data_IF_638628710344
#
_entry.id   IF_638628710344
#
_cell.length_a   1.000
_cell.length_b   1.000
_cell.length_c   1.000
_cell.angle_alpha   90.00
_cell.angle_beta   90.00
_cell.angle_gamma   90.00
#
_symmetry.space_group_name_H-M   'P 1'
#
loop_
_entity.id
_entity.type
_entity.pdbx_description
1 polymer ?
#
# COMPACT_ATOMS: atom_id res chain seq x y z
N UNK A 1 2.66 14.88 -1.25
CA UNK A 1 2.40 14.49 0.33
C UNK A 1 3.75 14.36 0.69
N UNK A 2 5.09 13.83 0.60
CA UNK A 2 5.49 13.07 0.96
C UNK A 2 6.91 14.55 1.79
N UNK A 3 7.02 15.08 0.59
CA UNK A 3 7.75 16.54 1.19
C UNK A 3 6.90 16.95 2.38
N UNK A 4 5.55 17.60 2.35
CA UNK A 4 4.90 17.81 3.47
C UNK A 4 5.02 17.45 4.68
N UNK A 5 4.52 16.10 4.65
CA UNK A 5 4.82 14.85 5.68
C UNK A 5 6.38 15.00 6.67
N UNK A 6 7.21 15.21 5.50
CA UNK A 6 8.63 15.34 6.41
C UNK A 6 8.74 16.09 7.12
N UNK A 7 8.92 17.66 6.61
CA UNK A 7 8.46 18.58 6.81
C UNK A 7 7.83 18.82 8.34
N UNK A 8 6.65 17.97 8.58
CA UNK A 8 5.92 18.17 9.57
C UNK A 8 6.26 16.94 10.60
N UNK A 9 6.66 16.53 10.20
CA UNK A 9 7.15 15.05 11.19
C UNK A 9 8.05 15.90 12.18
N UNK A 10 9.00 16.43 12.32
CA UNK A 10 9.87 17.07 12.84
C UNK A 10 9.47 17.92 13.80
N UNK A 11 7.83 18.61 13.98
CA UNK A 11 7.48 19.70 14.67
C UNK A 11 5.96 18.82 15.27
N UNK A 12 5.49 17.71 14.93
CA UNK A 12 4.80 16.57 15.87
C UNK A 12 5.31 15.57 16.65
N UNK A 13 4.55 15.42 17.66
CA UNK A 13 4.69 14.47 18.66
C UNK A 13 4.32 13.03 18.13
N UNK A 14 3.57 13.19 17.15
CA UNK A 14 3.51 11.75 16.09
C UNK A 14 3.73 12.27 14.55
N UNK A 15 5.16 12.42 14.69
CA UNK A 15 5.78 12.46 13.24
C UNK A 15 6.33 11.20 13.02
N UNK A 16 6.56 10.19 13.32
CA UNK A 16 6.82 8.89 13.19
C UNK A 16 5.71 8.10 12.82
N UNK A 17 4.54 7.93 12.98
CA UNK A 17 3.08 7.94 12.60
C UNK A 17 2.99 7.99 11.24
N UNK A 18 3.44 9.60 10.84
CA UNK A 18 3.31 9.78 10.08
C UNK A 18 4.10 10.00 8.93
N UNK A 19 5.41 9.58 9.20
CA UNK A 19 5.89 9.15 7.98
C UNK A 19 5.65 7.47 7.63
N UNK A 20 5.31 6.77 8.49
CA UNK A 20 4.50 5.51 8.62
C UNK A 20 3.17 5.62 8.02
N UNK A 21 2.25 6.18 7.85
CA UNK A 21 1.25 6.46 7.04
C UNK A 21 1.72 6.61 5.44
N UNK A 22 2.92 7.99 5.36
CA UNK A 22 3.53 7.85 3.86
C UNK A 22 3.58 6.76 3.40
N UNK A 23 4.58 6.66 4.02
CA UNK A 23 5.42 5.21 3.47
C UNK A 23 4.40 4.33 2.80
N UNK A 24 3.25 4.16 3.71
CA UNK A 24 2.02 2.80 3.29
C UNK A 24 1.40 3.50 1.85
N UNK A 25 0.71 4.55 2.03
CA UNK A 25 0.03 5.06 1.04
C UNK A 25 1.16 5.27 0.08
N UNK A 26 1.98 5.62 -0.28
CA UNK A 26 3.12 6.28 -0.85
C UNK A 26 3.42 4.80 -1.85
N UNK A 27 3.89 3.64 -1.36
CA UNK A 27 4.35 2.07 -1.91
C UNK A 27 2.43 1.70 -2.12
N UNK A 28 1.30 2.05 -1.88
CA UNK A 28 0.19 1.27 -2.59
C UNK A 28 -0.13 2.16 -3.55
N UNK A 29 0.37 3.54 -4.36
CA UNK A 29 0.53 4.41 -5.47
C UNK A 29 0.79 3.59 -6.44
N UNK A 30 2.41 2.51 -6.34
CA UNK A 30 3.06 1.99 -7.54
C UNK A 30 2.05 0.73 -7.48
N UNK A 31 1.42 -0.07 -6.45
CA UNK A 31 1.02 -1.28 -6.64
C UNK A 31 -0.22 -1.07 -7.08
N UNK A 32 -0.87 -0.13 -6.74
CA UNK A 32 -2.92 0.04 -6.88
C UNK A 32 -2.75 1.49 -8.18
N UNK A 33 -1.44 2.01 -9.01
CA UNK A 33 -1.62 2.63 -10.16
C UNK A 33 -2.89 2.52 -10.95
N UNK A 34 -3.75 3.12 -11.13
CA UNK A 34 -4.70 2.99 -12.49
C UNK A 34 -6.31 2.30 -12.06
N UNK A 35 -5.99 2.28 -10.57
CA UNK A 35 -7.42 1.65 -10.03
C UNK A 35 -7.75 2.77 -9.04
N UNK A 36 -9.20 3.19 -8.75
CA UNK A 36 -9.52 3.98 -7.77
C UNK A 36 -10.66 3.19 -7.39
N UNK A 37 -11.16 3.52 -5.74
CA UNK A 37 -12.27 3.01 -4.60
C UNK A 37 -13.29 3.45 -5.53
N UNK A 38 -13.62 4.40 -6.43
CA UNK A 38 -14.42 4.48 -7.42
C UNK A 38 -14.36 4.18 -8.42
N UNK A 39 -15.10 3.31 -9.28
CA UNK A 39 -15.17 2.45 -10.68
C UNK A 39 -15.67 3.91 -11.93
N UNK A 40 -14.60 3.79 -12.34
CA UNK A 40 -14.35 5.03 -13.83
C UNK A 40 -14.60 4.19 -15.04
N UNK A 41 -14.47 4.88 -16.16
CA UNK A 41 -13.77 4.23 -17.44
C UNK A 41 -12.71 3.93 -17.47
N UNK A 42 -12.33 4.75 -17.03
CA UNK A 42 -10.52 5.02 -16.70
C UNK A 42 -10.09 3.69 -15.84
N UNK A 43 -11.12 3.26 -15.30
CA UNK A 43 -10.02 1.91 -14.13
C UNK A 43 -11.00 0.66 -14.77
N UNK A 44 -12.06 0.55 -15.27
CA UNK A 44 -12.81 -1.02 -15.03
C UNK A 44 -12.01 -1.71 -15.96
N UNK A 45 -11.75 -2.77 -15.19
CA UNK A 45 -11.54 -4.08 -15.69
C UNK A 45 -12.82 -5.36 -16.16
N UNK A 46 -12.29 -5.84 -17.27
CA UNK A 46 -13.19 -7.26 -17.81
C UNK A 46 -12.83 -8.65 -16.93
N UNK A 47 -14.12 -8.44 -16.07
CA UNK A 47 -14.39 -9.58 -15.33
C UNK A 47 -13.61 -11.04 -16.41
N UNK A 48 -12.48 -11.26 -15.38
CA UNK A 48 -12.07 -12.83 -16.14
C UNK A 48 -10.78 -12.64 -16.63
N UNK A 49 -10.54 -11.35 -17.39
CA UNK A 49 -8.93 -11.01 -17.67
C UNK A 49 -7.69 -11.15 -16.80
N UNK A 50 -8.25 -11.27 -15.52
CA UNK A 50 -7.24 -11.32 -14.89
C UNK A 50 -5.92 -12.31 -15.15
N UNK A 51 -5.21 -12.53 -14.99
CA UNK A 51 -4.57 -14.07 -15.05
C UNK A 51 -3.18 -13.32 -14.68
N UNK A 52 -2.26 -14.25 -13.64
CA UNK A 52 -0.89 -14.26 -13.18
C UNK A 52 0.16 -14.83 -14.21
N UNK A 53 0.94 -14.31 -13.86
CA UNK A 53 1.97 -14.72 -15.52
C UNK A 53 3.96 -14.81 -14.54
N UNK A 54 4.20 -15.94 -15.11
CA UNK A 54 5.46 -16.04 -14.87
C UNK A 54 5.49 -16.70 -13.10
N UNK A 55 4.61 -17.01 -12.49
CA UNK A 55 4.11 -18.17 -10.94
C UNK A 55 5.16 -19.06 -11.08
N UNK A 56 6.15 -19.39 -10.86
CA UNK A 56 7.09 -20.48 -10.52
C UNK A 56 6.82 -21.85 -9.57
N UNK A 57 5.79 -21.69 -8.75
CA UNK A 57 5.20 -22.89 -8.37
C UNK A 57 4.02 -22.87 -8.59
N UNK A 58 3.27 -23.93 -9.04
CA UNK A 58 1.53 -24.60 -9.26
C UNK A 58 1.32 -24.40 -7.94
N UNK A 59 1.44 -24.78 -6.95
CA UNK A 59 0.94 -24.37 -6.18
C UNK A 59 0.73 -22.89 -4.99
N UNK A 60 1.33 -21.97 -5.88
CA UNK A 60 1.29 -21.10 -5.51
C UNK A 60 0.54 -19.78 -6.60
N UNK A 61 0.72 -20.71 -8.16
CA UNK A 61 -0.43 -19.92 -9.20
C UNK A 61 -2.28 -20.62 -8.35
N UNK A 62 -1.89 -21.93 -7.70
CA UNK A 62 -3.33 -22.28 -7.85
C UNK A 62 -4.30 -21.19 -6.24
N UNK A 63 -2.76 -20.85 -5.04
CA UNK A 63 -3.21 -20.05 -4.23
C UNK A 63 -3.79 -18.58 -4.54
N UNK A 64 -3.07 -17.97 -5.58
CA UNK A 64 -3.65 -16.79 -6.30
C UNK A 64 -4.86 -16.97 -6.46
N UNK A 65 -5.38 -17.91 -7.62
CA UNK A 65 -6.36 -17.99 -7.93
C UNK A 65 -7.75 -18.08 -7.00
N UNK A 66 -7.32 -18.99 -6.04
CA UNK A 66 -8.34 -19.14 -4.97
C UNK A 66 -8.74 -17.80 -4.08
N UNK A 67 -7.53 -17.26 -4.09
CA UNK A 67 -7.51 -15.99 -3.39
C UNK A 67 -8.75 -15.03 -3.76
N UNK A 68 -8.39 -15.09 -5.54
CA UNK A 68 -9.29 -14.58 -6.26
C UNK A 68 -10.66 -15.01 -6.59
N UNK A 69 -10.95 -16.43 -7.02
CA UNK A 69 -12.36 -16.81 -6.61
C UNK A 69 -13.14 -16.82 -4.99
N UNK A 70 -11.95 -16.41 -3.99
CA UNK A 70 -12.75 -16.29 -2.73
C UNK A 70 -13.12 -14.87 -2.41
N UNK A 71 -12.35 -13.86 -3.27
CA UNK A 71 -12.73 -12.30 -3.19
C UNK A 71 -14.23 -12.21 -3.96
N UNK A 72 -13.90 -12.73 -5.67
CA UNK A 72 -15.18 -12.96 -6.32
C UNK A 72 -16.03 -13.17 -5.93
N UNK A 73 -15.76 -14.50 -4.89
CA UNK A 73 -17.40 -15.30 -4.67
C UNK A 73 -17.80 -14.09 -3.17
N UNK A 74 -17.18 -13.70 -2.09
CA UNK A 74 -17.66 -12.82 -0.98
C UNK A 74 -18.38 -11.64 -1.66
N UNK A 75 -17.65 -10.95 -2.93
CA UNK A 75 -17.99 -9.76 -3.98
C UNK A 75 -19.66 -9.95 -4.09
N UNK A 76 -20.07 -11.29 -5.09
CA UNK A 76 -21.03 -11.94 -5.12
C UNK A 76 -22.16 -12.12 -4.13
N UNK A 77 -21.59 -12.44 -2.96
CA UNK A 77 -22.65 -12.44 -1.53
C UNK A 77 -22.90 -11.47 -0.83
N UNK A 78 -21.28 -10.68 -0.84
CA UNK A 78 -21.42 -8.98 0.06
C UNK A 78 -22.22 -7.86 -0.69
N UNK A 79 -22.42 -7.94 -2.19
CA UNK A 79 -23.16 -7.06 -3.00
C UNK A 79 -24.95 -6.99 -2.23
N UNK A 80 -25.26 -7.62 -1.18
CA UNK A 80 -26.63 -7.56 -0.42
C UNK A 80 -26.63 -6.82 0.88
N UNK A 81 -25.43 -6.41 1.61
CA UNK A 81 -25.35 -6.50 3.04
C UNK A 81 -24.90 -5.06 3.43
N UNK A 82 -23.88 -4.68 3.16
CA UNK A 82 -23.48 -3.22 3.61
C UNK A 82 -22.26 -2.44 2.67
N UNK A 83 -22.79 -1.61 2.31
CA UNK A 83 -22.67 0.19 2.16
C UNK A 83 -23.42 1.00 1.35
N UNK A 84 -24.68 1.18 1.99
CA UNK A 84 -25.73 2.04 1.53
C UNK A 84 -26.40 1.76 0.38
N UNK A 85 -27.64 1.86 0.70
CA UNK A 85 -28.45 2.12 -0.97
C UNK A 85 -28.35 3.03 -2.05
N UNK A 86 -28.57 2.28 -3.06
CA UNK A 86 -28.40 2.73 -4.48
C UNK A 86 -26.78 3.13 -5.09
N UNK A 87 -26.18 1.89 -5.57
CA UNK A 87 -25.80 1.91 -6.89
C UNK A 87 -24.58 0.85 -7.62
N UNK A 88 -25.69 -0.11 -8.23
CA UNK A 88 -24.84 -0.97 -8.92
C UNK A 88 -23.60 -1.24 -9.19
N UNK A 89 -23.12 -2.64 -9.27
CA UNK A 89 -21.57 -3.15 -9.70
C UNK A 89 -20.57 -2.93 -10.18
N UNK A 90 -20.83 -1.73 -11.10
CA UNK A 90 -20.27 -0.71 -11.79
C UNK A 90 -19.56 0.56 -10.91
N UNK A 91 -19.79 0.36 -9.58
CA UNK A 91 -19.14 1.52 -8.89
C UNK A 91 -17.18 0.72 -7.97
N UNK A 92 -17.10 -0.01 -8.48
CA UNK A 92 -15.50 -0.59 -8.06
C UNK A 92 -14.25 -0.75 -9.08
N UNK A 93 -13.42 0.41 -8.85
CA UNK A 93 -12.33 0.61 -9.48
C UNK A 93 -11.32 -0.25 -8.97
N UNK A 94 -10.61 0.10 -7.44
CA UNK A 94 -9.80 -0.89 -6.95
C UNK A 94 -10.33 -2.40 -6.81
N UNK A 95 -11.93 -3.34 -7.02
CA UNK A 95 -12.21 -3.90 -6.59
C UNK A 95 -12.39 -5.42 -7.70
N UNK A 96 -11.89 -4.52 -8.64
CA UNK A 96 -11.63 -5.59 -9.97
C UNK A 96 -10.36 -6.33 -9.79
N UNK A 97 -9.60 -5.90 -9.43
CA UNK A 97 -8.21 -6.46 -9.18
C UNK A 97 -7.76 -7.23 -8.00
N UNK A 98 -8.47 -7.17 -7.11
CA UNK A 98 -8.76 -8.22 -5.83
C UNK A 98 -7.05 -7.96 -5.65
N UNK A 99 -6.39 -9.12 -4.56
CA UNK A 99 -5.04 -8.41 -4.14
C UNK A 99 -4.31 -9.24 -4.98
N UNK A 100 -4.01 -9.03 -6.45
CA UNK A 100 -3.26 -8.80 -7.69
C UNK A 100 -2.08 -8.20 -7.00
N UNK A 101 -2.41 -6.48 -6.92
CA UNK A 101 -1.61 -5.68 -6.48
C UNK A 101 -0.97 -5.27 -5.05
N UNK A 102 -1.28 -6.56 -4.10
CA UNK A 102 -0.81 -6.47 -3.05
C UNK A 102 0.28 -7.41 -2.95
N UNK A 103 0.60 -7.99 -3.76
CA UNK A 103 1.79 -9.31 -4.10
C UNK A 103 3.11 -8.83 -4.56
N UNK A 104 3.98 -8.79 -4.08
CA UNK A 104 5.08 -7.62 -4.97
C UNK A 104 6.09 -8.89 -5.97
N UNK A 105 5.86 -10.52 -5.31
CA UNK A 105 6.65 -11.02 -5.99
C UNK A 105 5.83 -11.01 -7.84
N UNK A 106 4.55 -11.06 -7.92
CA UNK A 106 3.68 -11.06 -8.88
C UNK A 106 3.71 -10.53 -9.50
N UNK A 107 3.77 -11.04 -10.79
CA UNK A 107 3.81 -10.47 -12.77
C UNK A 107 2.49 -10.78 -13.11
N UNK A 108 1.63 -10.12 -13.29
CA UNK A 108 0.01 -10.26 -14.02
C UNK A 108 -0.13 -9.16 -15.23
N UNK A 109 -1.28 -9.93 -15.78
CA UNK A 109 -1.68 -9.10 -16.87
C UNK A 109 -3.41 -9.00 -16.67
N UNK A 110 -4.13 -8.15 -16.97
CA UNK A 110 -5.55 -7.51 -17.08
C UNK A 110 -5.93 -6.87 -18.33
N UNK A 111 -7.61 -6.67 -18.82
CA UNK A 111 -7.76 -6.40 -19.63
C UNK A 111 -8.71 -4.82 -19.43
N UNK A 112 -8.50 -3.57 -19.90
CA UNK A 112 -9.30 -2.15 -19.55
C UNK A 112 -10.38 -2.65 -20.09
N UNK A 113 -11.88 -2.92 -19.46
CA UNK A 113 -13.26 -2.46 -20.47
C UNK A 113 -13.55 -1.20 -21.17
N UNK A 114 -12.63 -0.35 -21.19
CA UNK A 114 -12.81 1.23 -22.27
C UNK A 114 -11.44 1.50 -22.30
N UNK A 115 -11.17 1.85 -23.84
CA UNK A 115 -10.10 2.14 -24.21
C UNK A 115 -9.94 3.48 -23.56
N UNK A 116 -8.24 3.48 -23.37
CA UNK A 116 -7.91 4.57 -22.86
C UNK A 116 -7.54 5.61 -24.04
N UNK A 117 -8.05 6.89 -23.87
CA UNK A 117 -7.96 7.90 -24.47
C UNK A 117 -6.97 8.57 -24.31
N UNK A 118 -5.57 9.03 -25.51
CA UNK A 118 -4.45 9.64 -25.49
C UNK A 118 -4.69 11.21 -25.38
N UNK A 119 -3.96 11.63 -24.33
CA UNK A 119 -4.38 12.94 -24.14
C UNK A 119 -4.01 13.83 -25.74
N UNK A 120 -3.99 13.40 -26.26
CA UNK A 120 -3.21 13.97 -27.82
C UNK A 120 -3.89 13.32 -29.35
N UNK A 121 -4.99 12.56 -29.08
CA UNK A 121 -5.02 12.28 -30.58
C UNK A 121 -7.30 12.33 -30.96
N UNK A 122 -7.40 12.18 -29.53
CA UNK A 122 -8.69 12.11 -29.38
C UNK A 122 -9.33 10.89 -30.34
N UNK A 123 -8.44 9.54 -30.64
CA UNK A 123 -8.89 8.91 -31.17
C UNK A 123 -8.94 7.49 -30.34
N UNK A 124 -9.83 6.25 -30.54
CA UNK A 124 -9.64 4.93 -29.52
C UNK A 124 -8.41 4.65 -29.97
N UNK A 125 -7.53 4.64 -28.94
CA UNK A 125 -5.89 4.00 -29.41
C UNK A 125 -6.67 2.74 -29.63
N UNK A 126 -6.20 1.97 -30.67
CA UNK A 126 -6.50 0.57 -30.82
C UNK A 126 -4.90 -0.28 -30.27
N UNK A 127 -4.64 0.96 -28.64
CA UNK A 127 -3.54 0.21 -27.96
C UNK A 127 -4.56 -1.00 -27.32
N UNK A 128 -3.48 -2.11 -26.80
CA UNK A 128 -3.46 -3.00 -26.14
C UNK A 128 -4.23 -2.98 -24.88
N UNK A 129 -5.62 -3.16 -25.27
CA UNK A 129 -6.61 -2.83 -23.44
C UNK A 129 -5.95 -3.80 -22.86
N UNK A 130 -5.17 -4.57 -22.93
CA UNK A 130 -4.28 -5.94 -21.80
C UNK A 130 -2.74 -4.82 -21.69
N UNK A 131 -2.77 -4.44 -20.05
CA UNK A 131 -2.23 -4.23 -19.32
C UNK A 131 -1.51 -4.82 -18.56
N UNK A 132 0.58 -5.02 -18.81
CA UNK A 132 1.12 -6.60 -17.65
C UNK A 132 1.55 -5.25 -16.40
N UNK A 133 1.47 -6.25 -15.22
CA UNK A 133 2.20 -5.34 -14.42
C UNK A 133 3.00 -6.10 -13.93
N UNK A 134 4.66 -5.80 -14.06
CA UNK A 134 5.78 -6.56 -12.73
C UNK A 134 5.36 -5.82 -11.53
N UNK A 135 5.15 -6.44 -10.55
CA UNK A 135 4.56 -5.59 -8.98
C UNK A 135 6.33 -5.40 -8.80
N UNK A 136 7.28 -6.91 -9.17
CA UNK A 136 8.72 -6.53 -8.09
C UNK A 136 9.19 -5.25 -9.05
N UNK A 137 9.04 -4.79 -10.23
CA UNK A 137 9.69 -3.51 -11.00
C UNK A 137 9.08 -2.24 -9.68
N UNK A 138 7.86 -2.41 -9.89
CA UNK A 138 6.99 -1.18 -9.52
C UNK A 138 7.30 -1.11 -7.42
N UNK A 139 7.12 -1.94 -7.20
CA UNK A 139 7.60 -2.25 -5.57
C UNK A 139 9.24 -1.33 -5.32
N UNK A 140 10.06 -2.26 -6.11
CA UNK A 140 11.73 -1.74 -6.36
C UNK A 140 11.79 -0.55 -6.38
N UNK A 141 11.24 0.10 -7.04
CA UNK A 141 10.90 1.21 -7.56
C UNK A 141 10.49 2.27 -6.36
N UNK A 142 9.71 2.43 -5.41
CA UNK A 142 9.24 2.71 -4.31
C UNK A 142 10.35 2.82 -3.53
N UNK A 143 10.67 1.48 -3.45
CA UNK A 143 11.85 1.07 -1.97
C UNK A 143 12.80 2.23 -2.08
N UNK A 144 13.40 2.57 -3.64
CA UNK A 144 14.98 3.47 -3.39
C UNK A 144 13.94 5.30 -2.83
N UNK A 145 12.59 5.62 -3.23
CA UNK A 145 12.22 6.55 -2.55
C UNK A 145 11.97 6.69 -1.25
N UNK A 146 11.16 5.87 -0.61
CA UNK A 146 10.95 5.73 0.55
C UNK A 146 12.23 5.46 1.30
N UNK A 147 13.62 4.65 0.67
CA UNK A 147 14.99 5.07 1.57
C UNK A 147 15.27 6.32 1.67
N UNK A 148 15.20 7.05 0.64
CA UNK A 148 15.45 8.39 0.52
C UNK A 148 14.77 9.05 1.69
N UNK A 149 13.07 8.97 1.41
CA UNK A 149 12.49 9.55 2.63
C UNK A 149 13.24 9.54 3.84
N UNK A 150 13.02 8.27 4.56
CA UNK A 150 13.61 7.85 5.44
C UNK A 150 15.23 8.39 6.18
N UNK A 151 16.37 8.33 5.04
CA UNK A 151 17.18 8.78 5.43
C UNK A 151 17.54 10.45 5.58
N UNK A 152 16.45 11.35 5.10
CA UNK A 152 16.39 12.63 4.71
C UNK A 152 15.72 12.91 6.23
N UNK A 153 14.57 12.57 6.92
CA UNK A 153 14.06 12.39 8.26
C UNK A 153 15.62 12.21 8.81
N UNK A 154 16.27 10.75 9.00
CA UNK A 154 16.91 10.94 9.92
C UNK A 154 18.38 12.24 10.16
N UNK A 155 18.93 12.35 8.88
CA UNK A 155 19.15 13.56 8.52
C UNK A 155 19.43 14.95 9.24
N UNK A 156 17.72 14.58 9.72
CA UNK A 156 17.21 16.08 10.31
C UNK A 156 17.29 16.25 11.32
N UNK A 157 16.63 14.62 11.92
CA UNK A 157 16.90 14.61 13.91
C UNK A 157 17.70 14.26 14.42
N UNK A 158 18.87 13.26 13.56
CA UNK A 158 19.76 12.60 14.48
C UNK A 158 21.27 13.30 14.35
N UNK A 159 22.04 13.08 15.26
CA UNK A 159 23.12 13.28 14.95
C UNK A 159 24.02 12.34 14.69
N UNK A 160 24.60 12.37 13.58
CA UNK A 160 25.37 12.03 12.46
C UNK A 160 24.86 10.35 12.29
N UNK A 161 24.08 10.70 11.51
CA UNK A 161 23.28 8.72 11.63
C UNK A 161 23.96 7.95 10.70
N UNK A 162 24.34 7.05 10.56
CA UNK A 162 24.47 6.11 9.91
C UNK A 162 23.80 5.52 9.06
N UNK A 163 24.28 5.19 7.73
CA UNK A 163 23.26 4.76 6.52
C UNK A 163 24.03 3.41 5.89
N UNK A 164 23.21 2.62 5.57
CA UNK A 164 23.35 1.34 4.84
C UNK A 164 23.39 2.11 3.15
N UNK A 165 24.65 2.33 2.27
CA UNK A 165 24.00 2.64 0.78
C UNK A 165 22.66 2.24 -0.02
N UNK A 166 21.96 2.57 -0.56
CA UNK A 166 21.05 1.69 -1.11
C UNK A 166 21.47 0.90 -1.90
N UNK A 167 22.28 1.20 -2.72
CA UNK A 167 22.71 0.08 -3.70
C UNK A 167 23.74 -1.37 -3.08
N UNK A 168 24.15 -1.22 -1.54
CA UNK A 168 24.75 -2.02 -1.31
C UNK A 168 23.43 -2.99 -0.41
N UNK A 169 22.21 -2.85 -0.50
CA UNK A 169 20.63 -3.44 -0.15
C UNK A 169 20.16 -3.81 -1.15
N UNK A 170 20.35 -3.06 -2.34
CA UNK A 170 19.02 -3.23 -3.71
C UNK A 170 19.16 -4.71 -3.47
N UNK A 171 20.05 -5.36 -4.02
CA UNK A 171 19.75 -6.87 -3.72
C UNK A 171 19.15 -7.62 -3.31
N UNK A 172 19.52 -7.18 -1.88
CA UNK A 172 18.20 -8.25 -1.27
C UNK A 172 17.00 -7.58 -0.95
N UNK A 173 16.58 -6.56 -0.91
CA UNK A 173 15.10 -6.01 -1.52
C UNK A 173 14.85 -6.71 -2.68
N UNK A 174 15.22 -6.90 -3.69
CA UNK A 174 14.78 -7.41 -4.74
C UNK A 174 14.46 -8.94 -4.66
N UNK A 175 15.32 -9.65 -3.83
CA UNK A 175 15.05 -11.26 -3.19
C UNK A 175 13.96 -11.22 -2.60
N UNK A 176 13.84 -9.88 -1.41
CA UNK A 176 13.06 -10.72 -0.70
C UNK A 176 11.55 -9.69 -0.79
N UNK A 177 11.74 -8.69 -1.98
CA UNK A 177 10.37 -8.73 -3.01
C UNK A 177 9.74 -9.79 -3.93
N UNK A 178 10.91 -10.59 -4.10
CA UNK A 178 10.80 -11.88 -5.13
C UNK A 178 9.65 -13.34 -4.41
N UNK A 179 10.32 -12.74 -2.93
CA UNK A 179 9.75 -14.33 -2.63
C UNK A 179 8.17 -14.72 -2.92
N UNK A 180 7.90 -15.82 -3.26
CA UNK A 180 6.76 -16.56 -3.35
C UNK A 180 6.02 -17.18 -2.05
N UNK A 181 5.76 -16.17 -1.44
CA UNK A 181 4.71 -17.01 -0.08
C UNK A 181 3.67 -16.07 0.36
N UNK A 182 2.90 -16.79 1.77
CA UNK A 182 1.99 -16.10 1.65
C UNK A 182 2.33 -14.67 3.02
N UNK A 183 1.11 -14.61 3.33
CA UNK A 183 1.78 -13.18 4.51
C UNK A 183 2.30 -13.44 5.60
N UNK A 184 2.49 -14.90 6.20
CA UNK A 184 3.22 -14.69 7.02
C UNK A 184 4.50 -15.13 7.21
N UNK A 185 4.91 -16.23 5.97
CA UNK A 185 5.83 -16.44 5.32
C UNK A 185 7.00 -15.44 4.72
N UNK A 186 6.37 -14.23 4.32
CA UNK A 186 6.57 -13.61 3.46
C UNK A 186 7.55 -12.79 4.65
N UNK A 187 6.87 -11.92 5.93
CA UNK A 187 7.23 -11.67 7.17
C UNK A 187 7.79 -11.97 7.96
N UNK A 188 8.10 -13.22 7.47
CA UNK A 188 9.28 -14.24 8.47
C UNK A 188 10.35 -13.84 7.58
N UNK A 189 10.45 -14.14 6.08
CA UNK A 189 11.85 -13.62 5.67
C UNK A 189 12.36 -11.96 5.53
N UNK A 190 11.22 -11.48 6.35
CA UNK A 190 11.69 -9.70 6.06
C UNK A 190 12.21 -9.87 7.57
N UNK A 191 11.61 -10.48 8.77
CA UNK A 191 12.60 -10.89 10.03
C UNK A 191 13.75 -11.83 9.76
N UNK A 192 14.35 -12.47 8.85
CA UNK A 192 15.32 -13.31 8.86
C UNK A 192 16.56 -12.32 8.30
N UNK A 193 16.51 -11.12 7.67
CA UNK A 193 17.34 -10.15 7.01
C UNK A 193 18.75 -9.78 8.34
N UNK A 194 19.21 -9.64 7.60
CA UNK A 194 20.77 -9.44 8.15
C UNK A 194 21.65 -8.76 7.39
N UNK A 195 22.03 -7.34 8.49
CA UNK A 195 22.92 -6.33 7.58
C UNK A 195 24.21 -6.80 8.80
N UNK A 196 25.57 -7.14 7.98
CA UNK A 196 26.47 -7.37 8.67
C UNK A 196 26.29 -8.13 9.99
N UNK A 197 25.44 -9.15 9.55
CA UNK A 197 25.06 -10.46 10.80
C UNK A 197 24.46 -9.46 11.75
N UNK A 198 23.97 -8.56 11.58
CA UNK A 198 22.87 -7.57 12.63
C UNK A 198 21.49 -7.74 11.95
N UNK A 199 20.55 -8.08 13.04
CA UNK A 199 19.10 -8.30 12.16
C UNK A 199 18.68 -6.75 11.71
N UNK A 200 18.50 -6.95 10.75
CA UNK A 200 18.11 -5.33 10.20
C UNK A 200 16.06 -5.15 10.96
N UNK A 201 15.51 -6.42 11.44
CA UNK A 201 14.05 -5.76 11.99
C UNK A 201 14.57 -6.60 13.12
N UNK A 202 13.91 -5.86 14.61
CA UNK A 202 14.09 -6.50 15.71
C UNK A 202 13.15 -8.29 15.66
N UNK A 203 14.01 -9.11 15.95
CA UNK A 203 13.72 -10.35 16.15
C UNK A 203 11.84 -10.64 16.62
N UNK A 204 12.04 -9.54 17.50
CA UNK A 204 10.45 -9.82 18.29
C UNK A 204 9.38 -9.29 18.14
N UNK A 205 9.93 -8.21 17.16
CA UNK A 205 8.83 -7.29 16.63
C UNK A 205 7.96 -7.74 15.60
N UNK A 206 6.30 -8.53 15.80
CA UNK A 206 5.49 -8.73 15.15
C UNK A 206 3.91 -8.35 15.71
N UNK A 207 3.51 -7.43 14.05
CA UNK A 207 2.15 -6.77 14.51
C UNK A 207 0.54 -7.89 15.12
N UNK A 208 0.53 -7.81 15.96
CA UNK A 208 -0.69 -8.80 16.47
C UNK A 208 -1.82 -7.36 16.38
N UNK A 209 -2.91 -8.17 16.09
CA UNK A 209 -4.24 -7.20 15.82
C UNK A 209 -4.79 -6.85 17.32
N UNK A 210 -4.99 -8.11 17.82
CA UNK A 210 -5.29 -8.25 19.20
C UNK A 210 -4.89 -7.10 20.03
N UNK A 211 -3.20 -6.98 20.01
CA UNK A 211 -3.10 -6.30 20.83
C UNK A 211 -3.16 -5.23 20.47
N UNK A 212 -3.30 -4.26 19.21
CA UNK A 212 -3.21 -2.74 18.33
C UNK A 212 -4.88 -2.62 18.91
N UNK A 213 -5.55 -3.69 18.73
CA UNK A 213 -7.03 -2.81 18.66
C UNK A 213 -7.36 -2.84 20.70
N UNK A 214 -7.00 -3.91 21.46
CA UNK A 214 -6.63 -3.76 22.99
C UNK A 214 -6.52 -2.24 23.26
N UNK A 215 -5.31 -1.58 22.74
CA UNK A 215 -5.00 -0.79 23.08
C UNK A 215 -6.01 0.42 23.06
N UNK A 216 -6.70 0.57 22.13
CA UNK A 216 -7.83 1.44 22.08
C UNK A 216 -8.69 1.59 23.33
N UNK A 217 -9.41 0.06 23.72
CA UNK A 217 -9.80 0.19 25.05
C UNK A 217 -9.47 0.63 26.18
N UNK A 218 -8.10 0.27 26.30
CA UNK A 218 -7.18 0.90 28.05
C UNK A 218 -6.91 2.13 27.87
N UNK A 219 -7.90 2.83 27.18
CA UNK A 219 -7.79 4.60 27.11
C UNK A 219 -9.10 4.70 28.23
N UNK A 220 -9.59 3.67 28.29
CA UNK A 220 -11.19 4.04 29.86
C UNK A 220 -10.35 3.49 30.76
N UNK A 221 -8.91 3.14 30.75
CA UNK A 221 -8.71 2.41 31.73
C UNK A 221 -7.34 3.26 32.67
N UNK A 222 -7.32 4.26 31.84
CA UNK A 222 -5.88 5.58 32.46
C UNK A 222 -6.87 6.80 32.79
N UNK A 223 -6.01 6.84 34.18
CA UNK A 223 -6.39 7.55 35.03
C UNK A 223 -6.39 9.53 34.38
N UNK A 224 -5.42 9.41 33.38
CA UNK A 224 -5.37 10.92 33.02
C UNK A 224 -5.35 11.02 31.30
N UNK A 225 -5.90 11.78 31.08
CA UNK A 225 -5.91 12.27 29.47
C UNK A 225 -4.31 12.42 28.77
N UNK A 226 -3.52 12.65 29.31
CA UNK A 226 -2.42 12.95 29.16
C UNK A 226 -1.28 11.58 28.89
N UNK A 227 -1.63 10.47 29.48
CA UNK A 227 -1.00 8.73 29.60
C UNK A 227 -2.08 8.46 27.81
N UNK A 228 -3.09 8.87 27.77
CA UNK A 228 -3.58 8.42 26.58
C UNK A 228 -2.59 9.32 25.09
N UNK A 229 -2.57 10.80 24.98
CA UNK A 229 -2.06 11.20 24.37
C UNK A 229 -0.34 10.97 23.99
N UNK A 230 0.12 10.28 25.23
CA UNK A 230 1.46 9.58 25.28
C UNK A 230 1.72 8.37 23.96
N UNK A 231 0.73 7.60 24.06
CA UNK A 231 0.54 6.00 23.27
C UNK A 231 0.66 6.13 21.71
N UNK A 232 1.05 5.32 21.39
CA UNK A 232 1.74 5.19 19.82
C UNK A 232 0.05 5.04 18.57
N UNK A 233 -0.89 4.24 19.47
CA UNK A 233 -2.29 4.41 18.71
C UNK A 233 -2.97 6.06 18.98
N UNK A 234 -3.08 6.72 19.95
CA UNK A 234 -3.55 8.02 19.93
C UNK A 234 -2.24 8.33 18.73
N UNK A 235 -1.30 8.64 18.46
CA UNK A 235 -0.33 9.36 18.06
C UNK A 235 -0.45 8.98 16.08
N UNK A 236 -1.08 7.62 16.40
CA UNK A 236 -1.57 7.10 14.71
C UNK A 236 -2.74 7.41 14.54
N UNK A 237 -3.60 7.54 15.39
CA UNK A 237 -4.85 8.27 14.62
C UNK A 237 -4.71 9.78 14.44
N UNK A 238 -3.76 10.55 15.40
CA UNK A 238 -3.46 12.34 15.02
C UNK A 238 -3.31 11.93 13.26
N UNK A 239 -1.93 10.99 13.03
CA UNK A 239 -1.34 11.37 12.00
C UNK A 239 -2.18 10.99 11.25
N UNK A 240 -3.15 9.91 11.11
CA UNK A 240 -4.30 9.35 9.72
C UNK A 240 -5.21 10.29 9.69
N UNK A 241 -5.78 11.39 10.19
CA UNK A 241 -6.36 12.61 10.58
C UNK A 241 -5.58 13.51 10.11
N UNK A 242 -4.73 14.18 10.13
CA UNK A 242 -4.01 14.74 10.02
C UNK A 242 -3.67 14.45 7.95
N UNK A 243 -3.28 13.21 7.84
CA UNK A 243 -2.75 13.14 6.78
C UNK A 243 -4.45 13.07 6.14
N UNK A 244 -5.71 12.34 6.08
CA UNK A 244 -6.44 11.92 5.47
C UNK A 244 -6.74 14.23 4.82
N UNK A 245 -6.98 14.69 6.11
CA UNK A 245 -7.46 16.03 5.56
C UNK A 245 -6.31 16.61 4.73
N UNK A 246 -4.90 16.80 5.09
CA UNK A 246 -4.11 17.12 3.84
C UNK A 246 -4.48 16.54 2.74
N UNK A 247 -4.63 15.50 2.20
CA UNK A 247 -4.93 14.94 0.74
C UNK A 247 -6.03 15.09 0.42
N UNK A 248 -7.09 15.00 1.52
CA UNK A 248 -8.39 15.68 0.23
C UNK A 248 -8.87 16.76 0.27
N UNK A 249 -8.51 18.35 1.33
CA UNK A 249 -8.51 19.04 0.94
C UNK A 249 -7.07 20.51 0.75
N UNK A 250 -6.31 19.40 0.65
CA UNK A 250 -4.97 20.75 0.44
C UNK A 250 -4.33 20.27 -0.71
N UNK A 251 -3.91 18.73 -0.94
CA UNK A 251 -3.31 17.98 -1.90
C UNK A 251 -3.81 18.00 -3.06
N UNK A 252 -4.86 16.89 -3.14
CA UNK A 252 -5.83 16.81 -4.66
C UNK A 252 -6.83 18.18 -5.09
N UNK A 253 -7.00 19.19 -4.47
CA UNK A 253 -7.61 20.32 -4.86
C UNK A 253 -6.67 21.15 -5.27
N UNK A 254 -5.41 20.99 -5.13
CA UNK A 254 -4.12 21.79 -5.64
C UNK A 254 -4.12 21.40 -7.25
N UNK A 255 -4.22 19.91 -7.51
CA UNK A 255 -4.30 19.44 -8.84
C UNK A 255 -5.72 19.49 -9.39
N UNK A 256 -6.69 20.05 -8.84
CA UNK A 256 -8.20 19.88 -9.53
C UNK A 256 -9.12 18.74 -9.30
N UNK A 257 -8.29 18.33 -8.19
CA UNK A 257 -9.25 17.01 -8.11
C UNK A 257 -10.10 17.02 -6.62
N UNK A 258 -11.47 17.00 -6.91
CA UNK A 258 -12.36 17.22 -5.51
C UNK A 258 -13.05 15.56 -5.10
N UNK A 259 -12.90 15.29 -3.79
CA UNK A 259 -12.96 14.18 -3.52
C UNK A 259 -14.26 14.38 -2.06
N UNK A 260 -14.82 14.46 -2.38
CA UNK A 260 -16.41 15.00 -1.45
C UNK A 260 -16.79 13.68 0.35
#
# INVERSE_FOLDING_TARGET
>A
MMRNHLALAQQKTYGLELLGIAAHVYMDTFSHSGFSGVGSSLNKVIEGSIKPLDVKDPKMADYVLTKLGRFVKRFKIGSVISFFAEESTSSLGHGAVATFPDRPYLKWCFEYEYPHESSESNLPIEAEQIETRDNKINFFEGCELLYSYFRQHAEDVYDSPEFIPFDDIADDIKAIIAVEEDCDGRVDEWRALKWNNTPIIEPKVRYNKSDWENQKFDFEDKEEAKDNISTNVYRFHQAAAYHRYYVLKDLLPAYGIAVY
#
